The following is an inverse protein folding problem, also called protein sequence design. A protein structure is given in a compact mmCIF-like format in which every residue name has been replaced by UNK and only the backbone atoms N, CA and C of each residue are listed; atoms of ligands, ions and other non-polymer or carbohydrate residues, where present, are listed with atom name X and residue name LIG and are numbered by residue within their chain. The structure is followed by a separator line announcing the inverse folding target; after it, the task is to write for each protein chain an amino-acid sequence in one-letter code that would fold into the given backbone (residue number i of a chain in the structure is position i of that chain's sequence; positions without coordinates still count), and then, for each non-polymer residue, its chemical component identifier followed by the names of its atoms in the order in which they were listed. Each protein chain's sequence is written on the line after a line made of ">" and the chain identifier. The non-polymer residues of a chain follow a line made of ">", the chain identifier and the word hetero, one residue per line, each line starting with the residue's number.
data_IF_425011569778
#
_entry.id   IF_425011569778
#
_cell.length_a   1.000
_cell.length_b   1.000
_cell.length_c   1.000
_cell.angle_alpha   90.00
_cell.angle_beta   90.00
_cell.angle_gamma   90.00
#
_symmetry.space_group_name_H-M   'P 1'
#
loop_
_entity.id
_entity.type
_entity.pdbx_description
1 polymer ?
#
# COMPACT_ATOMS: atom_id res chain seq x y z
N UNK A 1 -46.59 24.16 15.77
CA UNK A 1 -45.99 24.32 16.82
C UNK A 1 -44.73 24.87 16.85
N UNK A 2 -44.50 26.81 18.15
CA UNK A 2 -43.73 26.95 17.69
C UNK A 2 -42.36 26.74 18.53
N UNK A 3 -41.05 25.89 18.18
CA UNK A 3 -39.99 26.66 19.48
C UNK A 3 -39.02 27.14 19.28
N UNK A 4 -39.35 28.16 20.26
CA UNK A 4 -38.92 29.81 20.70
C UNK A 4 -36.90 29.35 20.52
N UNK A 5 -36.66 30.41 20.08
CA UNK A 5 -35.41 30.90 20.61
C UNK A 5 -35.11 31.27 21.66
N UNK A 6 -33.98 30.66 22.58
CA UNK A 6 -34.05 31.42 23.93
C UNK A 6 -32.73 32.34 24.01
N UNK A 7 -33.16 33.56 24.52
CA UNK A 7 -31.46 34.89 24.48
C UNK A 7 -30.36 34.16 24.66
N UNK A 8 -29.62 34.46 24.16
CA UNK A 8 -28.16 34.25 24.89
C UNK A 8 -27.70 35.00 25.89
N UNK A 9 -27.43 35.17 27.16
CA UNK A 9 -26.90 35.79 28.16
C UNK A 9 -25.45 36.03 27.61
N UNK A 10 -25.23 36.99 27.70
CA UNK A 10 -23.85 38.27 27.79
C UNK A 10 -23.48 37.60 28.98
N UNK A 11 -22.17 37.20 29.03
CA UNK A 11 -21.17 37.38 29.90
C UNK A 11 -20.40 38.42 30.24
N UNK A 12 -20.38 38.68 31.19
CA UNK A 12 -19.49 39.99 31.43
C UNK A 12 -17.80 39.98 31.04
N UNK A 13 -17.22 41.00 30.77
CA UNK A 13 -16.02 40.72 30.44
C UNK A 13 -15.07 40.70 31.99
N UNK A 14 -14.25 39.63 32.21
CA UNK A 14 -13.67 39.76 32.79
C UNK A 14 -12.71 40.92 33.49
N UNK A 15 -13.10 41.59 34.19
CA UNK A 15 -11.65 42.57 34.57
C UNK A 15 -10.98 42.08 35.52
N UNK A 16 -9.81 42.30 35.62
CA UNK A 16 -8.64 41.68 36.49
C UNK A 16 -9.56 42.41 37.94
N UNK A 17 -9.17 41.36 39.03
CA UNK A 17 -9.70 41.93 40.19
C UNK A 17 -8.32 42.26 40.83
N UNK A 18 -8.10 43.58 40.65
CA UNK A 18 -6.61 44.43 41.48
C UNK A 18 -7.66 44.85 42.89
N UNK A 19 -6.45 45.12 44.05
CA UNK A 19 -6.78 45.33 45.02
C UNK A 19 -6.49 46.92 45.04
N UNK A 20 -7.20 48.07 45.78
CA UNK A 20 -6.81 49.20 45.98
C UNK A 20 -5.53 50.08 46.07
N UNK A 21 -4.44 49.02 46.04
CA UNK A 21 -3.04 49.44 46.00
C UNK A 21 -2.43 49.05 45.31
N UNK A 22 -2.89 47.83 44.72
CA UNK A 22 -2.27 47.18 42.91
C UNK A 22 -2.75 48.54 42.23
N UNK A 23 -4.20 48.73 42.24
CA UNK A 23 -4.69 50.11 41.59
C UNK A 23 -3.94 51.50 41.47
N UNK A 24 -3.23 51.77 42.78
CA UNK A 24 -2.83 53.15 42.82
C UNK A 24 -1.21 53.07 42.36
N UNK A 25 -0.72 51.69 42.18
CA UNK A 25 0.68 51.43 41.76
C UNK A 25 0.65 51.05 40.15
N UNK A 26 -0.63 50.76 39.66
CA UNK A 26 -0.72 50.87 38.09
C UNK A 26 -0.70 51.92 37.81
N UNK A 27 -1.72 52.95 38.72
CA UNK A 27 -2.07 54.64 38.40
C UNK A 27 -0.58 55.42 38.21
N UNK A 28 0.26 54.95 39.45
CA UNK A 28 1.67 55.75 39.50
C UNK A 28 2.87 55.21 38.11
N UNK A 29 2.63 53.89 37.87
CA UNK A 29 3.25 53.69 36.58
C UNK A 29 2.74 54.76 35.22
N UNK A 30 2.07 54.74 35.22
CA UNK A 30 1.29 55.19 33.80
C UNK A 30 1.50 56.76 34.02
N UNK A 31 1.29 56.85 35.47
CA UNK A 31 1.84 58.73 35.05
C UNK A 31 3.66 58.96 35.37
N UNK A 32 4.31 58.12 35.53
CA UNK A 32 5.60 58.32 35.57
C UNK A 32 6.02 58.67 34.13
N UNK A 33 7.97 58.62 33.66
CA UNK A 33 8.10 58.64 32.65
C UNK A 33 7.86 57.72 30.98
N UNK A 34 7.19 57.55 30.55
CA UNK A 34 6.78 56.56 29.72
C UNK A 34 7.10 56.39 28.43
N UNK A 35 8.00 57.87 28.58
CA UNK A 35 8.88 57.87 27.29
C UNK A 35 10.16 57.03 26.96
N UNK A 36 10.94 56.59 28.31
CA UNK A 36 11.59 55.20 28.23
C UNK A 36 11.07 53.85 28.49
N UNK A 37 11.52 53.07 27.60
CA UNK A 37 10.69 51.91 27.46
C UNK A 37 11.12 50.78 28.42
N UNK A 38 12.75 51.30 28.67
CA UNK A 38 13.58 50.27 29.73
C UNK A 38 13.30 50.81 30.89
N UNK A 39 13.09 51.76 31.10
CA UNK A 39 12.77 52.03 32.68
C UNK A 39 11.33 51.72 33.00
N UNK A 40 10.68 51.41 31.81
CA UNK A 40 8.95 51.32 32.07
C UNK A 40 8.94 49.87 32.29
N UNK A 41 9.66 49.40 31.41
CA UNK A 41 9.48 47.90 31.48
C UNK A 41 9.73 47.86 33.18
N UNK A 42 11.21 48.12 33.68
CA UNK A 42 11.75 47.94 34.77
C UNK A 42 10.99 48.47 36.33
N UNK A 43 9.83 49.24 36.00
CA UNK A 43 9.03 49.84 37.33
C UNK A 43 7.96 48.75 37.18
N UNK A 44 7.78 47.74 36.26
CA UNK A 44 6.27 46.95 36.66
C UNK A 44 7.10 46.05 37.43
N UNK A 45 6.56 45.07 38.78
CA UNK A 45 7.21 44.19 39.80
C UNK A 45 6.84 42.96 39.29
N UNK A 46 5.20 42.29 38.94
CA UNK A 46 5.22 41.49 38.82
C UNK A 46 4.03 41.34 37.62
N UNK A 47 3.57 39.87 37.59
CA UNK A 47 2.78 39.59 36.04
C UNK A 47 1.68 40.06 36.02
N UNK A 48 0.62 40.42 37.26
CA UNK A 48 -0.64 40.78 38.14
C UNK A 48 -0.69 42.36 37.56
N UNK A 49 0.19 43.17 38.22
CA UNK A 49 0.42 44.35 37.53
C UNK A 49 0.87 44.50 35.92
N UNK A 50 1.65 43.91 35.41
CA UNK A 50 1.72 43.75 34.10
C UNK A 50 0.61 43.53 33.35
N UNK A 51 -0.36 42.87 34.03
CA UNK A 51 -1.54 42.41 33.09
C UNK A 51 -2.57 43.45 33.30
N UNK A 52 -2.42 44.10 34.42
CA UNK A 52 -3.62 45.52 34.67
C UNK A 52 -2.79 46.50 34.16
N UNK A 53 -1.97 46.75 34.23
CA UNK A 53 -1.17 48.06 33.14
C UNK A 53 -1.11 47.97 31.79
N UNK A 54 -0.91 46.40 31.04
CA UNK A 54 -1.67 46.53 29.70
C UNK A 54 -2.71 46.35 29.40
N UNK A 55 -4.15 46.14 29.87
CA UNK A 55 -5.22 46.52 30.06
C UNK A 55 -5.76 47.93 30.15
N UNK A 56 -5.06 48.72 31.27
CA UNK A 56 -4.95 50.30 31.17
C UNK A 56 -4.94 51.37 29.64
N UNK A 57 -3.79 50.55 29.17
CA UNK A 57 -2.78 51.11 27.87
C UNK A 57 -3.59 50.95 26.85
N UNK A 58 -4.52 49.61 26.83
CA UNK A 58 -4.97 49.47 25.82
C UNK A 58 -6.61 50.25 25.82
N UNK A 59 -6.99 50.72 26.54
CA UNK A 59 -7.97 51.66 27.10
C UNK A 59 -7.72 53.21 26.66
N UNK A 60 -6.46 53.78 26.58
CA UNK A 60 -6.20 55.09 26.41
C UNK A 60 -6.59 55.13 24.81
N UNK A 61 -6.74 56.33 24.51
CA UNK A 61 -7.24 56.79 23.11
C UNK A 61 -6.29 56.78 21.82
N UNK A 62 -5.09 56.20 22.14
CA UNK A 62 -3.95 56.00 21.26
C UNK A 62 -3.01 54.94 22.16
N UNK A 63 -3.22 53.36 22.04
CA UNK A 63 -2.28 52.37 22.47
C UNK A 63 -1.37 52.88 21.98
N UNK A 64 -0.09 52.60 23.32
CA UNK A 64 1.29 52.96 22.95
C UNK A 64 1.93 51.49 22.67
N UNK A 65 2.15 51.13 21.90
CA UNK A 65 2.37 49.68 20.96
C UNK A 65 4.11 49.06 21.77
N UNK A 66 4.95 50.01 21.68
CA UNK A 66 6.32 50.27 21.98
C UNK A 66 6.01 49.48 24.00
N UNK A 67 5.15 49.85 24.40
CA UNK A 67 5.06 49.53 26.14
C UNK A 67 4.42 48.60 26.24
N UNK A 68 3.50 48.12 25.36
CA UNK A 68 3.19 46.21 24.66
C UNK A 68 3.99 45.59 24.82
N UNK A 69 4.72 45.81 23.50
CA UNK A 69 5.72 44.59 23.43
C UNK A 69 6.92 44.59 23.79
N UNK A 70 7.06 45.93 24.63
CA UNK A 70 8.18 45.44 25.83
C UNK A 70 7.41 44.54 27.63
N UNK A 71 6.22 45.05 27.82
CA UNK A 71 5.48 44.00 28.77
C UNK A 71 5.34 42.24 28.21
N UNK A 72 4.98 42.37 26.79
CA UNK A 72 5.23 40.74 26.36
C UNK A 72 6.71 40.52 26.29
N UNK A 73 7.78 41.08 25.90
CA UNK A 73 9.25 40.60 26.28
C UNK A 73 9.66 40.60 27.17
N UNK A 74 9.03 40.96 28.28
CA UNK A 74 9.28 40.80 29.84
C UNK A 74 9.07 38.93 30.56
N UNK A 75 7.50 39.77 29.92
CA UNK A 75 6.43 38.81 30.95
C UNK A 75 6.26 37.58 30.35
N UNK A 76 6.32 37.56 28.27
CA UNK A 76 6.12 36.23 28.15
C UNK A 76 4.47 35.81 28.50
N UNK A 77 3.66 36.25 28.39
CA UNK A 77 2.05 35.71 28.98
C UNK A 77 1.40 36.03 27.77
N UNK A 78 0.10 35.01 27.91
CA UNK A 78 -0.89 35.01 26.85
C UNK A 78 -2.08 35.72 27.03
N UNK A 79 -2.26 36.32 28.39
CA UNK A 79 -3.20 37.95 28.18
C UNK A 79 -2.81 38.87 27.78
N UNK A 80 -1.15 39.35 28.56
CA UNK A 80 -0.66 40.32 27.34
C UNK A 80 -0.89 40.50 26.15
N UNK A 81 -0.48 39.66 25.59
CA UNK A 81 -0.54 39.03 24.04
C UNK A 81 -1.97 39.45 23.21
N UNK A 82 -2.54 38.73 24.39
CA UNK A 82 -4.04 39.34 23.95
C UNK A 82 -4.35 40.67 23.78
N UNK A 83 -3.87 41.37 24.63
CA UNK A 83 -4.34 43.11 24.94
C UNK A 83 -3.28 43.51 23.71
N UNK A 84 -2.15 42.70 23.66
CA UNK A 84 -1.51 43.53 22.55
C UNK A 84 -2.18 43.55 20.97
N UNK A 85 -2.68 42.21 20.63
CA UNK A 85 -3.58 41.70 19.44
C UNK A 85 -4.40 43.44 19.29
N UNK A 86 -4.76 43.26 20.94
CA UNK A 86 -6.28 44.16 20.55
C UNK A 86 -6.01 45.43 20.23
N UNK A 87 -4.96 46.43 20.99
CA UNK A 87 -4.17 47.42 20.87
C UNK A 87 -3.98 47.65 19.00
N UNK A 88 -3.68 46.80 18.50
CA UNK A 88 -3.02 46.61 16.88
C UNK A 88 -4.10 46.76 16.14
N UNK A 89 -5.38 45.98 16.65
CA UNK A 89 -6.61 45.81 15.83
C UNK A 89 -6.99 47.06 16.10
N UNK A 90 -6.82 48.11 17.15
CA UNK A 90 -7.72 49.17 17.10
C UNK A 90 -7.06 50.19 16.20
N UNK A 91 -5.93 50.32 16.66
CA UNK A 91 -5.21 51.10 15.23
C UNK A 91 -5.28 51.21 13.96
N UNK A 92 -5.36 49.50 13.45
CA UNK A 92 -5.73 49.23 11.99
C UNK A 92 -7.30 49.82 11.63
N UNK A 93 -8.14 49.45 12.31
CA UNK A 93 -9.12 49.96 12.29
C UNK A 93 -9.14 52.03 11.90
N UNK A 94 -8.31 52.30 12.81
CA UNK A 94 -7.90 53.66 12.56
C UNK A 94 -7.59 54.27 11.36
N UNK A 95 -6.37 53.26 10.55
CA UNK A 95 -5.93 53.44 9.31
C UNK A 95 -4.35 53.25 9.61
N UNK A 96 -4.21 52.77 11.02
CA UNK A 96 -2.65 53.12 11.10
C UNK A 96 -1.98 51.95 10.47
N UNK A 97 -1.07 51.87 9.72
CA UNK A 97 -0.31 50.50 9.26
C UNK A 97 1.00 50.53 10.03
N UNK A 98 0.33 49.06 10.86
CA UNK A 98 0.94 48.18 11.74
C UNK A 98 2.12 46.82 11.30
N UNK A 99 3.55 46.92 11.99
CA UNK A 99 4.08 46.21 11.67
C UNK A 99 3.82 44.23 11.76
N UNK A 100 3.44 44.06 10.86
CA UNK A 100 3.23 42.28 10.86
C UNK A 100 3.86 41.52 11.74
N UNK A 101 5.15 42.02 12.05
CA UNK A 101 6.36 40.72 12.56
C UNK A 101 5.52 40.69 13.75
N UNK A 102 5.47 41.93 14.54
CA UNK A 102 4.84 41.52 15.82
C UNK A 102 3.35 40.64 16.42
N UNK A 103 2.96 40.34 15.15
CA UNK A 103 1.81 39.74 15.62
C UNK A 103 2.08 38.26 14.65
N UNK A 104 3.60 37.89 14.65
CA UNK A 104 3.61 36.85 13.79
C UNK A 104 4.17 35.45 14.75
N UNK A 105 4.61 36.02 16.10
CA UNK A 105 5.21 34.71 16.76
C UNK A 105 4.41 34.12 17.79
N UNK A 106 2.83 34.62 17.68
CA UNK A 106 1.73 33.93 18.19
C UNK A 106 0.77 32.84 17.72
N UNK A 107 0.74 33.01 16.45
CA UNK A 107 0.28 32.09 16.15
C UNK A 107 0.39 30.22 16.45
N UNK A 108 -0.35 29.29 17.02
CA UNK A 108 0.14 28.16 16.56
C UNK A 108 0.26 27.81 15.24
N UNK A 109 1.32 28.28 14.85
CA UNK A 109 2.25 27.19 13.30
C UNK A 109 1.83 26.38 14.57
N UNK A 110 0.87 24.97 13.98
CA UNK A 110 0.96 23.89 13.88
C UNK A 110 2.24 23.66 13.29
N UNK A 111 3.25 22.66 14.50
CA UNK A 111 4.54 22.22 14.15
C UNK A 111 4.13 21.21 13.10
N UNK A 112 4.09 21.55 12.23
CA UNK A 112 4.27 20.79 10.62
C UNK A 112 5.89 20.77 11.18
N UNK A 113 6.40 19.45 12.13
CA UNK A 113 7.33 18.47 11.93
C UNK A 113 6.70 17.99 10.84
N UNK A 114 7.98 18.15 9.45
CA UNK A 114 7.48 17.24 8.18
C UNK A 114 7.09 15.87 9.12
N UNK A 115 5.79 15.37 8.40
CA UNK A 115 5.31 13.76 9.24
C UNK A 115 6.44 13.18 8.49
N UNK A 116 7.53 12.64 9.39
CA UNK A 116 8.77 11.61 8.45
C UNK A 116 7.72 11.31 7.26
N UNK A 117 8.50 11.99 5.98
CA UNK A 117 8.15 11.88 4.66
C UNK A 117 7.51 10.12 4.36
N UNK A 118 6.06 10.21 4.33
CA UNK A 118 5.37 9.19 4.89
C UNK A 118 5.79 8.54 3.43
N UNK A 119 6.53 7.59 3.13
CA UNK A 119 7.16 6.99 1.97
C UNK A 119 5.67 5.73 1.55
N UNK A 120 5.50 5.68 0.11
CA UNK A 120 4.76 4.76 0.30
C UNK A 120 5.32 3.58 0.24
N UNK A 121 4.68 2.87 1.01
CA UNK A 121 4.90 1.52 0.53
C UNK A 121 3.92 0.54 -0.02
N UNK A 122 4.64 -0.37 -0.44
CA UNK A 122 3.77 -1.78 -1.47
C UNK A 122 3.96 -3.02 -1.20
N UNK A 123 3.17 -3.98 -1.21
CA UNK A 123 3.04 -4.84 -0.87
C UNK A 123 2.99 -5.94 -2.13
N UNK A 124 3.48 -7.40 -1.85
CA UNK A 124 2.96 -7.98 -3.21
C UNK A 124 2.71 -9.77 -2.19
N UNK A 125 2.26 -10.70 -2.69
CA UNK A 125 1.43 -12.05 -2.24
C UNK A 125 2.08 -12.85 -3.60
N UNK A 126 2.54 -13.59 -3.12
CA UNK A 126 2.30 -15.00 -4.34
C UNK A 126 1.74 -14.92 -5.33
N UNK A 127 2.12 -15.92 -6.24
CA UNK A 127 1.14 -16.14 -7.18
C UNK A 127 0.46 -17.83 -6.51
N UNK A 128 -0.75 -17.49 -6.51
CA UNK A 128 -1.94 -18.38 -6.35
C UNK A 128 -1.59 -19.62 -6.77
N UNK A 129 -1.27 -19.72 -8.22
CA UNK A 129 -2.21 -20.65 -9.12
C UNK A 129 -1.58 -20.48 -10.26
N UNK A 130 -1.27 -21.46 -11.45
CA UNK A 130 -1.04 -21.38 -13.25
C UNK A 130 -1.91 -20.22 -13.80
N UNK A 131 -2.73 -19.84 -13.47
CA UNK A 131 -3.30 -18.22 -13.75
C UNK A 131 -2.46 -17.37 -13.88
N UNK A 132 -1.88 -17.34 -12.88
CA UNK A 132 -1.27 -15.70 -12.31
C UNK A 132 -1.37 -14.92 -11.04
N UNK A 133 -2.41 -15.26 -10.94
CA UNK A 133 -3.09 -14.46 -9.53
C UNK A 133 -2.81 -14.34 -8.17
N UNK A 134 -2.40 -13.09 -8.23
CA UNK A 134 -1.60 -12.88 -6.99
C UNK A 134 -2.34 -11.32 -5.86
N UNK A 135 -2.30 -11.33 -4.67
CA UNK A 135 -2.74 -10.07 -3.97
C UNK A 135 -1.72 -8.74 -4.23
N UNK A 136 -1.88 -7.53 -4.64
CA UNK A 136 -1.35 -6.47 -4.61
C UNK A 136 -1.48 -4.74 -3.60
N UNK A 137 -0.81 -4.24 -2.78
CA UNK A 137 -0.92 -3.77 -2.06
C UNK A 137 0.00 -2.70 -2.51
N UNK A 138 -0.38 -1.16 -2.51
CA UNK A 138 0.02 0.30 -2.31
C UNK A 138 -0.71 0.94 -1.34
N UNK A 139 0.22 1.93 -0.89
CA UNK A 139 -0.17 2.59 0.52
C UNK A 139 0.53 3.89 0.08
N UNK A 140 -0.64 5.28 -0.02
CA UNK A 140 0.46 6.35 0.04
C UNK A 140 -0.52 7.42 0.94
N UNK A 141 0.14 8.94 1.25
CA UNK A 141 -0.59 9.71 1.74
C UNK A 141 -0.97 10.86 0.78
N UNK A 142 -1.96 11.04 0.72
CA UNK A 142 -2.48 12.32 0.05
C UNK A 142 -3.20 13.60 0.71
N UNK A 143 -2.03 14.01 1.35
CA UNK A 143 -1.52 15.50 1.69
C UNK A 143 -2.66 15.24 3.16
N UNK A 144 -3.85 16.49 3.05
CA UNK A 144 -4.49 16.30 4.06
C UNK A 144 -5.75 15.31 4.46
N UNK A 145 -5.83 14.97 3.02
CA UNK A 145 -7.08 13.50 3.04
C UNK A 145 -6.59 12.33 3.20
N UNK A 146 -5.16 12.25 3.97
CA UNK A 146 -4.64 10.89 5.02
C UNK A 146 -3.97 10.16 4.24
N UNK A 147 -4.27 8.33 4.69
CA UNK A 147 -4.06 7.22 4.14
C UNK A 147 -4.86 7.34 3.52
N UNK A 148 -4.17 6.96 1.79
CA UNK A 148 -4.71 6.34 0.64
C UNK A 148 -4.51 4.80 0.63
N UNK A 149 -5.04 3.69 0.38
CA UNK A 149 -4.57 2.32 0.11
C UNK A 149 -5.28 2.13 -1.21
N UNK A 150 -5.06 1.72 -2.24
CA UNK A 150 -5.00 0.84 -3.35
C UNK A 150 -4.66 -0.78 -3.27
N UNK A 151 -5.94 -1.53 -3.21
CA UNK A 151 -5.52 -3.23 -2.93
C UNK A 151 -6.19 -4.08 -4.13
N UNK A 152 -5.58 -5.00 -4.60
CA UNK A 152 -6.31 -5.49 -6.01
C UNK A 152 -6.16 -6.93 -5.85
N UNK A 153 -6.77 -8.12 -6.49
CA UNK A 153 -6.59 -9.03 -6.74
C UNK A 153 -6.54 -9.30 -8.19
N UNK A 154 -5.17 -9.71 -9.01
CA UNK A 154 -4.76 -9.72 -10.03
C UNK A 154 -4.28 -10.41 -10.52
N UNK A 155 -3.94 -10.95 -12.51
CA UNK A 155 -3.54 -12.26 -12.40
C UNK A 155 -2.90 -11.31 -13.88
N UNK A 156 -1.95 -12.01 -14.73
CA UNK A 156 -1.29 -11.40 -16.07
C UNK A 156 -2.20 -12.39 -16.86
N UNK A 157 -3.48 -12.93 -17.00
CA UNK A 157 -3.93 -13.92 -17.94
C UNK A 157 -4.98 -13.14 -17.91
N UNK A 158 -6.25 -13.18 -16.88
CA UNK A 158 -7.31 -12.24 -16.25
C UNK A 158 -7.64 -10.82 -16.81
N UNK A 159 -6.53 -10.29 -15.70
CA UNK A 159 -6.14 -8.88 -15.32
C UNK A 159 -6.45 -8.45 -13.85
N UNK A 160 -7.39 -7.59 -13.88
CA UNK A 160 -7.87 -7.23 -12.81
C UNK A 160 -9.28 -7.77 -12.50
N UNK A 161 -9.19 -9.01 -10.98
CA UNK A 161 -10.54 -9.41 -10.74
C UNK A 161 -11.27 -8.13 -9.82
N UNK A 162 -10.42 -8.20 -8.79
CA UNK A 162 -11.37 -7.08 -8.26
C UNK A 162 -9.97 -5.92 -7.31
N UNK A 163 -10.53 -4.77 -7.14
CA UNK A 163 -9.68 -3.61 -6.88
C UNK A 163 -10.53 -2.61 -5.89
N UNK A 164 -9.99 -1.84 -5.17
CA UNK A 164 -10.26 -0.88 -4.13
C UNK A 164 -9.01 0.09 -3.97
N UNK A 165 -9.88 1.17 -3.80
CA UNK A 165 -9.13 2.26 -3.96
C UNK A 165 -9.49 3.60 -3.20
N UNK A 166 -8.95 3.86 -1.96
CA UNK A 166 -9.76 4.86 -1.18
C UNK A 166 -9.21 5.08 -0.07
N UNK A 167 -9.89 6.15 1.08
CA UNK A 167 -9.32 6.25 2.47
C UNK A 167 -8.94 5.06 3.00
N UNK A 168 -8.11 5.10 3.54
CA UNK A 168 -7.71 4.09 4.68
C UNK A 168 -7.61 4.59 6.83
N UNK A 169 -7.87 4.10 7.20
CA UNK A 169 -6.84 4.13 8.62
C UNK A 169 -6.27 2.92 8.90
N UNK A 170 -5.23 3.08 9.91
CA UNK A 170 -4.30 2.17 9.82
C UNK A 170 -4.72 0.91 10.43
N UNK A 171 -5.45 1.18 11.46
CA UNK A 171 -6.29 -0.17 12.07
C UNK A 171 -6.83 -1.07 10.82
N UNK A 172 -7.48 -0.25 10.13
CA UNK A 172 -8.05 -1.32 9.16
C UNK A 172 -7.09 -2.04 7.93
N UNK A 173 -6.10 -1.39 7.58
CA UNK A 173 -5.05 -1.27 6.77
C UNK A 173 -4.52 -2.70 7.18
N UNK A 174 -4.21 -2.81 8.70
CA UNK A 174 -3.91 -4.01 9.49
C UNK A 174 -4.56 -5.32 9.30
N UNK A 175 -5.63 -4.94 9.64
CA UNK A 175 -6.83 -5.92 9.29
C UNK A 175 -7.30 -6.27 7.84
N UNK A 176 -6.87 -6.16 6.67
CA UNK A 176 -7.11 -6.10 5.71
C UNK A 176 -5.47 -6.83 5.35
N UNK A 177 -4.69 -6.41 5.85
CA UNK A 177 -2.92 -7.03 5.28
C UNK A 177 -3.37 -8.70 6.22
N UNK A 178 -3.60 -8.47 6.77
CA UNK A 178 -3.80 -10.05 7.69
C UNK A 178 -4.99 -10.80 6.96
N UNK A 179 -5.87 -10.42 6.40
CA UNK A 179 -6.95 -11.45 6.24
C UNK A 179 -6.66 -11.78 4.12
N UNK A 180 -5.84 -10.38 3.98
CA UNK A 180 -5.33 -11.05 2.43
C UNK A 180 -4.18 -11.84 2.76
N UNK A 181 -3.37 -12.17 4.02
CA UNK A 181 -2.15 -13.19 4.45
C UNK A 181 -2.73 -14.32 4.39
N UNK A 182 -4.01 -14.28 4.98
CA UNK A 182 -4.76 -15.72 5.63
C UNK A 182 -5.56 -16.46 4.36
N UNK A 183 -5.82 -15.75 3.45
CA UNK A 183 -6.51 -16.33 1.84
C UNK A 183 -5.92 -16.17 0.91
N UNK A 184 -4.17 -15.27 0.67
CA UNK A 184 -4.16 -15.22 -0.68
C UNK A 184 -2.24 -15.35 -0.43
N UNK A 185 -1.90 -15.70 0.96
CA UNK A 185 -0.34 -15.72 1.13
C UNK A 185 0.12 -15.01 2.10
N UNK A 186 1.44 -15.08 2.01
CA UNK A 186 2.24 -13.69 3.52
C UNK A 186 2.39 -12.89 2.14
N UNK A 187 2.17 -11.87 2.69
CA UNK A 187 2.65 -9.97 1.71
C UNK A 187 4.31 -9.90 1.73
N UNK A 188 4.64 -9.48 1.12
CA UNK A 188 6.55 -9.06 1.07
C UNK A 188 6.30 -7.78 0.44
N UNK A 189 7.17 -7.28 1.40
CA UNK A 189 7.52 -5.24 1.02
C UNK A 189 8.20 -5.82 -0.36
N UNK A 190 7.82 -4.78 -1.04
CA UNK A 190 8.34 -4.64 -2.94
C UNK A 190 8.63 -3.27 -2.73
N UNK A 191 9.52 -2.59 -4.15
CA UNK A 191 9.29 -1.36 -4.62
C UNK A 191 7.94 -0.84 -5.34
N UNK A 192 7.68 0.30 -5.55
CA UNK A 192 6.55 1.36 -5.89
C UNK A 192 6.95 0.79 -7.46
N UNK A 193 7.87 0.59 -8.06
CA UNK A 193 7.57 0.31 -9.27
C UNK A 193 7.48 -1.17 -9.81
N UNK A 194 7.79 -2.13 -9.23
CA UNK A 194 7.41 -3.64 -9.24
C UNK A 194 6.38 -3.80 -8.92
N UNK A 195 5.60 -3.35 -7.53
CA UNK A 195 3.75 -3.08 -7.39
C UNK A 195 3.04 -2.30 -8.74
N UNK A 196 3.75 -1.36 -9.38
CA UNK A 196 3.25 -0.71 -10.57
C UNK A 196 3.40 -1.56 -11.74
N UNK A 197 4.29 -2.35 -12.05
CA UNK A 197 4.42 -3.15 -13.20
C UNK A 197 3.40 -4.25 -13.08
N UNK A 198 3.46 -5.02 -11.94
CA UNK A 198 1.79 -5.50 -12.03
C UNK A 198 0.55 -5.15 -12.17
N UNK A 199 0.56 -4.06 -11.31
CA UNK A 199 -0.68 -3.80 -12.18
C UNK A 199 -1.01 -2.81 -13.33
N UNK A 200 -0.01 -2.66 -14.20
CA UNK A 200 0.04 -1.98 -14.79
C UNK A 200 0.01 -3.48 -16.15
N UNK A 201 0.32 -4.51 -16.48
CA UNK A 201 0.10 -5.63 -16.96
C UNK A 201 -1.01 -6.16 -16.86
N UNK A 202 -1.35 -6.42 -15.50
CA UNK A 202 -2.87 -6.88 -15.24
C UNK A 202 -3.94 -5.55 -15.98
N UNK A 203 -3.81 -4.28 -15.79
CA UNK A 203 -4.53 -2.90 -16.45
C UNK A 203 -4.40 -3.33 -18.11
N UNK A 204 -3.32 -3.47 -18.51
CA UNK A 204 -3.54 -3.62 -19.68
C UNK A 204 -4.30 -4.90 -20.34
N UNK A 205 -4.09 -6.52 -19.70
CA UNK A 205 -5.08 -7.41 -20.04
C UNK A 205 -6.35 -7.37 -19.39
N UNK A 206 -6.80 -6.65 -18.81
CA UNK A 206 -8.04 -6.47 -18.28
C UNK A 206 -9.07 -5.68 -19.52
N UNK A 207 -8.16 -4.36 -19.94
CA UNK A 207 -8.48 -3.83 -21.11
C UNK A 207 -8.46 -4.29 -22.60
N UNK A 208 -8.22 -5.65 -22.39
CA UNK A 208 -7.73 -5.81 -23.97
C UNK A 208 -8.86 -7.78 -23.83
N UNK A 209 -9.25 -7.66 -22.65
CA UNK A 209 -10.60 -8.72 -22.20
C UNK A 209 -11.75 -8.03 -22.20
N UNK A 210 -12.09 -6.74 -21.30
CA UNK A 210 -13.02 -6.32 -20.98
C UNK A 210 -13.37 -4.96 -21.47
N UNK A 211 -12.98 -4.26 -23.07
CA UNK A 211 -12.70 -3.09 -23.61
C UNK A 211 -13.51 -2.19 -22.61
N UNK A 212 -13.13 -2.44 -21.59
CA UNK A 212 -13.19 -0.84 -20.47
C UNK A 212 -12.28 -1.23 -19.56
N UNK A 213 -12.54 0.77 -18.77
CA UNK A 213 -11.43 0.41 -17.83
C UNK A 213 -12.25 0.06 -16.04
N UNK A 214 -10.89 -0.27 -15.33
CA UNK A 214 -11.39 -0.43 -13.94
C UNK A 214 -11.75 1.08 -13.37
N UNK A 215 -12.91 0.97 -13.34
CA UNK A 215 -13.09 2.85 -12.33
C UNK A 215 -11.94 3.03 -11.22
N UNK A 216 -12.17 2.20 -9.98
CA UNK A 216 -11.31 2.22 -9.07
C UNK A 216 -9.34 2.50 -9.35
N UNK A 217 -9.43 1.59 -10.33
CA UNK A 217 -7.50 1.62 -10.85
C UNK A 217 -7.68 2.78 -11.87
N UNK A 218 -8.28 3.25 -12.46
CA UNK A 218 -8.18 5.14 -12.79
C UNK A 218 -7.92 6.08 -12.01
N UNK A 219 -8.01 5.55 -11.22
CA UNK A 219 -8.13 6.97 -9.75
C UNK A 219 -6.43 6.71 -9.23
N UNK A 220 -6.04 5.29 -9.27
CA UNK A 220 -4.86 5.17 -8.78
C UNK A 220 -3.41 5.37 -9.55
N UNK A 221 -4.06 4.99 -10.83
CA UNK A 221 -2.95 4.81 -11.61
C UNK A 221 -2.31 6.26 -12.37
N UNK A 222 -2.36 7.33 -12.40
CA UNK A 222 -2.11 8.70 -12.80
C UNK A 222 -0.89 8.99 -11.13
N UNK A 223 -1.46 8.63 -10.22
CA UNK A 223 -0.58 8.47 -9.38
C UNK A 223 0.96 8.05 -9.46
N UNK A 224 0.68 6.76 -9.32
CA UNK A 224 1.81 5.57 -9.49
C UNK A 224 2.51 6.24 -10.29
N UNK A 225 2.07 6.40 -11.53
CA UNK A 225 3.01 6.93 -12.65
C UNK A 225 3.50 7.87 -12.79
N UNK A 226 3.36 8.87 -11.76
CA UNK A 226 3.90 9.64 -11.78
C UNK A 226 5.30 9.80 -10.37
N UNK A 227 5.06 8.76 -9.50
CA UNK A 227 5.93 8.89 -8.58
C UNK A 227 7.01 7.30 -8.43
N UNK A 228 6.62 6.35 -9.55
CA UNK A 228 7.20 5.72 -9.93
C UNK A 228 7.22 4.78 -10.89
N UNK A 229 8.16 4.92 -12.09
CA UNK A 229 7.88 4.26 -13.70
C UNK A 229 8.01 2.69 -13.28
N UNK A 230 7.02 2.14 -13.76
CA UNK A 230 7.34 0.94 -14.27
C UNK A 230 8.53 -0.03 -14.37
N UNK A 231 9.03 -1.11 -14.04
CA UNK A 231 10.15 -1.89 -14.35
C UNK A 231 9.76 -2.66 -15.35
N UNK A 232 10.81 -2.66 -16.58
CA UNK A 232 10.86 -3.17 -18.05
C UNK A 232 11.50 -4.70 -17.82
N UNK A 233 11.93 -5.25 -16.40
CA UNK A 233 12.26 -6.11 -16.47
C UNK A 233 11.21 -6.83 -14.81
N UNK A 234 11.73 -8.13 -14.92
CA UNK A 234 11.45 -9.07 -13.34
C UNK A 234 12.50 -8.64 -12.63
N UNK A 235 11.47 -7.86 -11.21
CA UNK A 235 12.13 -7.52 -10.19
C UNK A 235 13.13 -8.03 -9.37
N UNK A 236 13.18 -9.93 -9.50
CA UNK A 236 14.19 -10.44 -9.49
C UNK A 236 16.02 -10.32 -9.61
N UNK A 237 15.52 -9.43 -11.02
CA UNK A 237 17.02 -9.25 -11.30
C UNK A 237 17.31 -8.04 -11.15
N UNK A 238 17.03 -6.85 -9.65
CA UNK A 238 17.30 -5.65 -9.60
C UNK A 238 18.81 -6.51 -8.30
N UNK A 239 18.41 -7.97 -7.77
CA UNK A 239 19.11 -8.80 -6.96
C UNK A 239 20.07 -9.69 -7.03
N UNK A 240 19.09 -10.58 -8.17
CA UNK A 240 19.87 -11.66 -8.58
C UNK A 240 20.23 -11.72 -10.07
N UNK A 241 21.43 -11.39 -10.79
CA UNK A 241 21.36 -10.70 -12.17
C UNK A 241 21.31 -12.34 -12.84
N UNK A 242 20.55 -11.95 -13.99
CA UNK A 242 20.12 -13.06 -14.75
C UNK A 242 20.98 -14.30 -15.21
N UNK A 243 22.42 -13.69 -15.74
CA UNK A 243 23.84 -14.91 -15.96
C UNK A 243 23.96 -15.72 -14.60
N UNK A 244 23.69 -15.53 -13.25
CA UNK A 244 24.00 -16.45 -12.37
C UNK A 244 23.42 -17.26 -12.17
N UNK A 245 21.96 -17.42 -12.65
CA UNK A 245 21.17 -18.48 -12.74
C UNK A 245 21.61 -19.78 -13.19
N UNK A 246 21.41 -21.12 -12.28
CA UNK A 246 22.50 -22.25 -13.02
C UNK A 246 21.62 -23.35 -14.17
N UNK A 247 22.61 -22.88 -15.29
CA UNK A 247 22.69 -23.59 -16.76
C UNK A 247 22.30 -24.75 -16.94
N UNK A 248 21.90 -25.37 -15.32
CA UNK A 248 21.32 -26.83 -15.15
C UNK A 248 20.32 -26.93 -15.71
N UNK A 249 19.63 -28.14 -16.19
CA UNK A 249 18.35 -29.03 -15.96
C UNK A 249 18.42 -28.89 -14.38
N UNK A 250 17.22 -28.71 -13.73
CA UNK A 250 16.74 -28.92 -12.74
C UNK A 250 16.20 -30.36 -12.73
N UNK A 251 16.58 -31.15 -11.84
CA UNK A 251 16.06 -32.69 -11.59
C UNK A 251 14.75 -32.80 -10.99
N UNK A 252 14.10 -34.09 -11.17
CA UNK A 252 12.15 -34.03 -10.68
C UNK A 252 12.46 -34.24 -9.36
N UNK A 253 13.41 -34.67 -8.39
CA UNK A 253 13.59 -34.09 -6.89
C UNK A 253 13.74 -32.60 -6.68
N UNK A 254 14.26 -31.82 -7.66
CA UNK A 254 14.50 -30.69 -7.00
C UNK A 254 12.95 -30.39 -7.50
N UNK A 255 12.22 -29.86 -8.70
CA UNK A 255 11.07 -29.63 -9.04
C UNK A 255 9.70 -30.16 -8.19
N UNK A 256 9.90 -31.38 -7.34
CA UNK A 256 9.25 -31.52 -6.47
C UNK A 256 9.54 -30.89 -5.07
N UNK A 257 10.62 -30.41 -4.77
CA UNK A 257 10.68 -30.01 -3.27
C UNK A 257 10.73 -28.35 -3.32
N UNK A 258 10.70 -28.03 -4.96
CA UNK A 258 9.95 -26.09 -5.48
C UNK A 258 8.73 -26.77 -5.14
N UNK A 259 7.62 -27.11 -6.00
CA UNK A 259 6.36 -27.37 -6.19
C UNK A 259 5.47 -27.95 -5.02
N UNK A 260 6.17 -28.67 -4.00
CA UNK A 260 5.69 -28.96 -2.81
C UNK A 260 6.22 -28.02 -1.50
N UNK A 261 5.69 -26.22 -2.21
CA UNK A 261 5.95 -25.34 -1.30
C UNK A 261 5.13 -24.24 -1.04
N UNK A 262 4.00 -24.31 -0.09
CA UNK A 262 3.31 -23.19 0.00
C UNK A 262 2.60 -22.75 -1.09
N UNK A 263 2.84 -22.00 -1.46
CA UNK A 263 1.85 -21.27 -2.66
C UNK A 263 2.13 -21.78 -3.93
N UNK A 264 3.30 -22.75 -4.15
CA UNK A 264 3.45 -22.98 -4.99
C UNK A 264 2.80 -24.86 -5.25
N UNK A 265 2.29 -25.04 -4.22
CA UNK A 265 1.07 -26.41 -4.40
C UNK A 265 0.22 -26.83 -5.01
N UNK A 266 -0.69 -25.67 -5.24
CA UNK A 266 -1.65 -25.10 -6.60
C UNK A 266 -1.16 -25.18 -7.85
N UNK A 267 -0.02 -25.21 -8.06
CA UNK A 267 0.41 -24.79 -9.01
C UNK A 267 0.19 -26.44 -10.22
N UNK A 268 -0.78 -26.25 -10.55
CA UNK A 268 -0.84 -27.32 -11.38
C UNK A 268 -1.64 -26.95 -12.52
N UNK A 269 -1.95 -27.72 -13.87
CA UNK A 269 -2.81 -27.07 -15.06
C UNK A 269 -3.79 -26.98 -14.82
N UNK A 270 -5.32 -26.37 -15.70
CA UNK A 270 -6.10 -26.03 -15.40
C UNK A 270 -6.73 -27.57 -15.31
N UNK A 271 -8.12 -28.33 -15.00
CA UNK A 271 -8.62 -29.44 -15.88
C UNK A 271 -9.62 -29.15 -16.51
N UNK A 272 -9.98 -27.82 -16.86
CA UNK A 272 -10.86 -28.05 -18.79
C UNK A 272 -9.50 -28.06 -19.55
N UNK A 273 -8.41 -27.85 -19.39
CA UNK A 273 -7.16 -27.58 -20.68
C UNK A 273 -7.23 -29.22 -20.17
N UNK A 274 -6.98 -30.17 -19.50
CA UNK A 274 -6.06 -31.29 -19.21
C UNK A 274 -7.30 -32.73 -19.62
N UNK A 275 -8.52 -32.33 -19.28
CA UNK A 275 -9.68 -33.06 -19.76
C UNK A 275 -9.62 -34.18 -20.79
N UNK A 276 -9.58 -33.46 -22.18
CA UNK A 276 -9.45 -33.92 -23.38
C UNK A 276 -8.52 -35.16 -23.12
N UNK A 277 -7.39 -35.09 -22.51
CA UNK A 277 -6.25 -36.37 -22.16
C UNK A 277 -6.80 -37.04 -21.11
N UNK A 278 -6.72 -36.43 -20.27
CA UNK A 278 -7.62 -37.13 -19.24
C UNK A 278 -8.45 -38.11 -19.90
N UNK A 279 -9.67 -38.35 -20.21
CA UNK A 279 -10.69 -39.20 -21.10
C UNK A 279 -9.78 -40.33 -22.06
N UNK A 280 -8.88 -39.63 -22.70
CA UNK A 280 -8.05 -40.44 -23.72
C UNK A 280 -7.45 -41.16 -22.91
N UNK A 281 -6.23 -40.92 -21.67
CA UNK A 281 -5.55 -41.96 -20.58
C UNK A 281 -6.38 -42.82 -20.04
N UNK A 282 -7.76 -42.71 -19.77
CA UNK A 282 -8.66 -43.79 -18.95
C UNK A 282 -9.40 -44.40 -19.88
N UNK A 283 -9.71 -43.95 -21.24
CA UNK A 283 -9.97 -44.86 -22.49
C UNK A 283 -8.37 -45.80 -22.74
N UNK A 284 -7.42 -45.53 -22.82
CA UNK A 284 -6.44 -46.48 -22.82
C UNK A 284 -6.39 -47.47 -21.64
N UNK A 285 -6.58 -47.10 -20.44
CA UNK A 285 -6.38 -48.12 -19.58
C UNK A 285 -7.77 -49.18 -19.49
N UNK A 286 -8.76 -48.69 -20.10
CA UNK A 286 -9.69 -50.17 -20.24
C UNK A 286 -10.08 -50.61 -21.43
N UNK A 287 -8.72 -49.86 -22.06
CA UNK A 287 -8.86 -50.72 -23.85
C UNK A 287 -9.16 -52.05 -23.77
N UNK A 288 -9.99 -52.92 -23.98
CA UNK A 288 -10.16 -54.03 -24.29
C UNK A 288 -9.50 -54.79 -25.08
N UNK A 289 -8.42 -54.28 -25.83
CA UNK A 289 -7.43 -54.74 -26.89
C UNK A 289 -6.39 -55.41 -25.91
N UNK A 290 -5.80 -56.55 -25.92
CA UNK A 290 -4.46 -56.68 -24.66
C UNK A 290 -3.22 -55.84 -25.21
N UNK A 291 -3.09 -54.72 -24.58
CA UNK A 291 -2.06 -54.26 -25.07
C UNK A 291 -1.16 -54.68 -24.44
N UNK A 292 0.31 -55.23 -24.20
CA UNK A 292 1.26 -54.69 -23.69
C UNK A 292 1.33 -53.75 -22.49
N UNK A 293 2.04 -53.89 -20.95
CA UNK A 293 2.59 -52.49 -20.18
C UNK A 293 2.88 -51.55 -20.95
N UNK A 294 4.20 -52.27 -22.09
CA UNK A 294 4.94 -51.21 -22.37
C UNK A 294 4.51 -50.42 -23.68
N UNK A 295 3.59 -50.95 -24.58
CA UNK A 295 2.92 -49.95 -25.31
C UNK A 295 1.56 -48.76 -24.42
N UNK A 296 1.39 -49.42 -23.56
CA UNK A 296 0.50 -48.45 -22.78
C UNK A 296 1.19 -47.63 -22.11
N UNK A 297 2.65 -47.79 -21.55
CA UNK A 297 3.25 -46.67 -21.25
C UNK A 297 4.05 -45.98 -22.79
N UNK A 298 4.01 -46.49 -23.50
CA UNK A 298 4.30 -45.58 -24.72
C UNK A 298 3.18 -44.60 -25.13
N UNK A 299 1.86 -45.25 -25.48
CA UNK A 299 0.71 -44.51 -25.90
C UNK A 299 0.66 -43.22 -24.93
N UNK A 300 0.41 -43.79 -23.35
CA UNK A 300 0.67 -42.41 -21.93
C UNK A 300 1.86 -41.43 -22.38
N UNK A 301 3.25 -41.67 -22.56
CA UNK A 301 3.91 -40.99 -22.91
C UNK A 301 3.65 -39.50 -23.90
N UNK A 302 3.39 -40.87 -25.32
CA UNK A 302 2.62 -39.55 -26.53
C UNK A 302 1.60 -38.56 -26.36
N UNK A 303 0.94 -39.30 -25.73
CA UNK A 303 -0.39 -37.98 -24.85
C UNK A 303 0.12 -36.79 -23.91
N UNK A 304 1.19 -37.65 -23.40
CA UNK A 304 1.79 -36.11 -22.26
C UNK A 304 2.43 -35.25 -23.40
N UNK A 305 3.64 -36.01 -23.97
CA UNK A 305 4.00 -34.71 -25.13
C UNK A 305 3.27 -33.74 -25.84
N UNK A 306 2.23 -34.88 -26.79
CA UNK A 306 0.92 -33.87 -27.56
C UNK A 306 0.60 -33.02 -26.82
N UNK A 307 -0.01 -32.89 -25.33
CA UNK A 307 -0.29 -32.26 -23.99
C UNK A 307 0.44 -30.94 -24.16
N UNK A 308 2.14 -31.05 -23.92
CA UNK A 308 2.86 -30.43 -23.68
C UNK A 308 2.77 -29.54 -24.67
N UNK A 309 3.30 -30.20 -26.21
CA UNK A 309 3.27 -29.02 -27.37
C UNK A 309 1.80 -28.35 -27.73
N UNK A 310 0.59 -29.29 -27.11
CA UNK A 310 -0.91 -27.74 -27.66
C UNK A 310 -0.70 -27.04 -26.09
N UNK A 311 -0.53 -26.75 -25.49
CA UNK A 311 -0.83 -26.54 -24.15
C UNK A 311 0.27 -25.45 -23.79
N UNK A 312 1.59 -25.51 -24.10
CA UNK A 312 3.09 -24.74 -23.48
C UNK A 312 3.22 -23.87 -25.03
N UNK A 313 2.78 -23.35 -25.89
CA UNK A 313 2.95 -22.14 -26.99
C UNK A 313 3.90 -21.05 -26.27
N UNK A 314 5.11 -20.82 -27.20
CA UNK A 314 6.02 -19.84 -26.90
C UNK A 314 5.63 -18.50 -25.87
N UNK A 315 4.19 -18.29 -26.22
CA UNK A 315 3.90 -17.03 -25.40
C UNK A 315 3.57 -17.59 -23.93
N UNK A 316 3.12 -19.02 -23.72
CA UNK A 316 2.19 -19.34 -22.29
C UNK A 316 3.93 -19.94 -21.71
N UNK A 317 5.19 -20.28 -21.93
CA UNK A 317 6.05 -20.32 -21.75
C UNK A 317 6.94 -19.09 -21.47
N UNK A 318 6.47 -18.19 -21.89
CA UNK A 318 7.47 -16.66 -21.59
C UNK A 318 6.74 -16.24 -20.59
N UNK A 319 5.08 -16.45 -20.34
CA UNK A 319 4.58 -15.97 -19.33
C UNK A 319 4.84 -17.60 -17.67
N UNK A 320 5.24 -18.23 -17.64
CA UNK A 320 5.05 -19.19 -17.16
C UNK A 320 6.49 -18.61 -16.68
N UNK A 321 7.94 -18.65 -17.61
CA UNK A 321 9.05 -17.97 -17.02
C UNK A 321 8.73 -16.65 -15.91
N UNK A 322 7.80 -15.82 -16.22
CA UNK A 322 8.13 -14.82 -15.75
C UNK A 322 7.21 -14.88 -14.48
N UNK A 323 6.17 -15.68 -14.15
CA UNK A 323 5.70 -16.11 -12.70
C UNK A 323 6.58 -17.20 -12.45
N UNK A 324 7.64 -17.98 -12.54
CA UNK A 324 8.90 -18.30 -11.89
C UNK A 324 9.66 -17.50 -11.20
N UNK A 325 9.45 -16.37 -12.34
CA UNK A 325 10.90 -15.28 -11.69
C UNK A 325 10.30 -14.26 -10.53
N UNK A 326 9.04 -14.18 -11.08
CA UNK A 326 7.87 -13.41 -9.71
C UNK A 326 8.03 -14.47 -7.94
N UNK A 327 8.36 -15.79 -8.41
CA UNK A 327 8.30 -16.72 -7.33
C UNK A 327 9.50 -16.75 -6.49
N UNK A 328 10.39 -16.43 -7.68
CA UNK A 328 11.32 -16.25 -7.24
C UNK A 328 11.94 -15.10 -6.28
N UNK A 329 11.58 -14.04 -6.97
CA UNK A 329 11.11 -12.58 -5.64
C UNK A 329 10.66 -12.64 -4.97
N UNK A 330 9.54 -13.38 -4.66
CA UNK A 330 9.01 -13.98 -3.47
C UNK A 330 9.85 -14.32 -2.70
N UNK A 331 10.21 -15.44 -3.19
CA UNK A 331 11.16 -16.30 -1.98
C UNK A 331 12.58 -15.98 -1.44
N UNK A 332 13.00 -14.99 -2.46
CA UNK A 332 14.07 -13.73 -2.01
C UNK A 332 13.66 -13.09 -1.02
N UNK A 333 12.58 -12.74 -0.64
CA UNK A 333 12.20 -11.71 0.22
C UNK A 333 12.12 -12.30 1.29
N UNK A 334 11.64 -13.44 1.42
CA UNK A 334 11.19 -14.54 2.74
C UNK A 334 12.67 -14.90 3.55
N UNK A 335 13.87 -14.76 2.86
CA UNK A 335 15.14 -14.92 2.78
C UNK A 335 15.15 -16.65 2.56
N UNK A 336 14.43 -17.36 1.50
CA UNK A 336 14.24 -18.72 0.87
C UNK A 336 15.19 -18.78 -0.54
N UNK A 337 16.80 -18.27 -0.04
CA UNK A 337 17.50 -18.34 -1.64
C UNK A 337 17.63 -19.75 -2.39
N UNK A 338 17.30 -20.86 -1.57
CA UNK A 338 17.48 -21.92 -1.87
C UNK A 338 16.40 -22.45 -3.01
N UNK A 339 14.92 -22.09 -2.98
CA UNK A 339 13.81 -22.08 -3.75
C UNK A 339 13.89 -20.58 -4.45
N UNK A 340 14.03 -19.78 -4.38
CA UNK A 340 14.57 -18.59 -5.18
C UNK A 340 15.40 -19.25 -6.18
N UNK A 341 16.64 -19.74 -6.58
CA UNK A 341 17.75 -20.47 -7.45
C UNK A 341 17.21 -21.51 -8.19
N UNK A 342 15.76 -22.13 -7.34
CA UNK A 342 14.58 -23.48 -8.15
C UNK A 342 14.00 -22.27 -9.14
N UNK A 343 13.66 -21.78 -8.92
CA UNK A 343 12.14 -20.75 -9.20
C UNK A 343 13.62 -19.96 -10.72
N UNK A 344 14.29 -19.83 -10.46
CA UNK A 344 14.74 -19.00 -11.65
C UNK A 344 15.72 -20.37 -13.03
N UNK A 345 15.95 -21.51 -12.24
CA UNK A 345 16.16 -22.39 -13.17
C UNK A 345 15.24 -23.59 -13.58
N UNK A 346 14.42 -22.96 -13.18
CA UNK A 346 12.78 -23.55 -13.91
C UNK A 346 12.35 -22.69 -14.90
N UNK A 347 12.08 -21.66 -14.47
CA UNK A 347 12.30 -20.45 -15.22
C UNK A 347 13.23 -20.58 -17.13
N UNK A 348 14.40 -20.52 -16.43
CA UNK A 348 15.47 -20.88 -17.76
C UNK A 348 14.69 -22.02 -18.18
N UNK A 349 14.93 -23.28 -18.11
CA UNK A 349 14.54 -24.62 -18.34
C UNK A 349 13.27 -24.60 -19.05
N UNK A 350 12.20 -23.12 -19.02
CA UNK A 350 11.39 -23.09 -20.33
C UNK A 350 11.60 -22.51 -21.32
N UNK A 351 13.04 -21.73 -21.59
CA UNK A 351 13.25 -21.20 -22.94
C UNK A 351 14.20 -21.80 -23.48
N UNK A 352 14.88 -22.57 -22.78
CA UNK A 352 16.07 -23.22 -23.38
C UNK A 352 15.25 -24.21 -24.34
N UNK A 353 15.68 -24.36 -25.46
CA UNK A 353 15.33 -25.01 -26.55
C UNK A 353 15.92 -26.68 -26.21
N UNK A 354 15.01 -27.52 -26.73
CA UNK A 354 15.49 -28.97 -26.00
C UNK A 354 16.92 -29.35 -27.02
N UNK A 355 17.88 -28.96 -26.22
CA UNK A 355 19.01 -29.25 -26.64
C UNK A 355 19.56 -30.57 -26.57
N UNK A 356 19.60 -31.16 -27.78
CA UNK A 356 19.75 -32.78 -27.80
C UNK A 356 18.53 -33.45 -28.18
N UNK A 357 17.37 -33.46 -28.08
CA UNK A 357 15.99 -33.70 -27.95
C UNK A 357 15.56 -34.01 -26.85
N UNK A 358 16.66 -33.55 -25.88
CA UNK A 358 15.72 -33.72 -23.93
C UNK A 358 14.72 -32.73 -24.25
N UNK A 359 13.25 -33.30 -23.59
CA UNK A 359 12.06 -33.22 -24.04
C UNK A 359 12.32 -31.96 -22.86
N UNK A 360 11.28 -30.79 -22.37
CA UNK A 360 11.77 -29.77 -21.12
C UNK A 360 10.94 -30.41 -20.04
N UNK A 361 11.62 -30.30 -18.90
CA UNK A 361 11.45 -30.98 -18.14
C UNK A 361 10.35 -30.61 -17.24
N UNK A 362 10.78 -29.17 -17.02
CA UNK A 362 9.64 -28.25 -16.09
C UNK A 362 8.72 -28.78 -16.74
N UNK A 363 8.18 -28.88 -17.52
CA UNK A 363 6.63 -28.75 -18.42
C UNK A 363 6.10 -29.94 -17.96
N UNK A 364 7.24 -31.45 -18.29
CA UNK A 364 7.08 -32.99 -17.85
C UNK A 364 6.64 -32.98 -16.32
N UNK A 365 6.93 -32.25 -15.64
CA UNK A 365 6.86 -32.30 -14.30
C UNK A 365 5.92 -31.59 -13.77
N UNK A 366 5.05 -30.57 -14.58
CA UNK A 366 3.80 -30.32 -14.13
C UNK A 366 2.87 -30.82 -15.19
N UNK A 367 3.06 -31.62 -15.87
CA UNK A 367 1.63 -32.12 -16.92
C UNK A 367 1.92 -33.19 -15.83
N UNK A 368 3.03 -34.32 -15.46
CA UNK A 368 2.82 -35.11 -14.79
C UNK A 368 2.22 -35.34 -13.36
N UNK A 369 2.75 -34.24 -12.76
CA UNK A 369 1.76 -34.05 -11.25
C UNK A 369 0.29 -33.48 -11.42
N UNK A 370 -0.05 -32.88 -12.75
CA UNK A 370 -1.50 -32.29 -12.59
C UNK A 370 -2.57 -33.43 -13.11
N UNK A 371 -1.88 -34.29 -13.92
CA UNK A 371 -2.56 -35.70 -14.21
C UNK A 371 -2.68 -36.41 -12.85
N UNK A 372 -1.56 -36.82 -12.16
CA UNK A 372 -1.70 -37.74 -11.01
C UNK A 372 -2.71 -36.90 -9.83
N UNK A 373 -2.60 -35.84 -9.92
CA UNK A 373 -3.73 -35.47 -9.28
C UNK A 373 -5.06 -35.47 -9.57
N UNK A 374 -5.66 -35.23 -10.79
CA UNK A 374 -6.52 -35.50 -11.04
C UNK A 374 -7.11 -36.67 -11.23
N UNK A 375 -6.46 -37.42 -11.73
CA UNK A 375 -6.33 -39.13 -11.20
C UNK A 375 -7.14 -39.63 -10.13
N UNK A 376 -5.84 -39.60 -9.34
CA UNK A 376 -6.29 -39.84 -7.62
C UNK A 376 -7.59 -38.92 -7.47
N UNK A 377 -7.93 -37.88 -7.72
CA UNK A 377 -9.47 -37.38 -7.02
C UNK A 377 -10.44 -37.63 -7.90
N UNK A 378 -9.89 -38.45 -9.16
CA UNK A 378 -11.08 -39.11 -9.96
C UNK A 378 -11.73 -41.01 -8.96
N UNK A 379 -10.19 -41.31 -8.81
CA UNK A 379 -10.30 -42.75 -7.63
C UNK A 379 -10.95 -42.66 -6.85
N UNK A 380 -10.52 -41.33 -5.70
CA UNK A 380 -11.28 -41.01 -4.28
C UNK A 380 -12.51 -40.58 -4.48
N UNK A 381 -13.17 -39.80 -5.67
CA UNK A 381 -14.48 -39.35 -5.85
C UNK A 381 -15.26 -40.81 -6.11
N UNK A 382 -14.94 -41.96 -6.58
CA UNK A 382 -15.60 -43.22 -6.97
C UNK A 382 -16.33 -43.73 -5.33
N UNK A 383 -16.09 -42.91 -3.75
CA UNK A 383 -16.32 -42.97 -3.20
C UNK A 383 -16.75 -42.37 -2.23
N UNK A 384 -17.10 -41.17 -2.60
CA UNK A 384 -18.27 -39.66 -2.02
C UNK A 384 -18.21 -39.20 -2.77
N UNK A 385 -19.37 -38.70 -3.06
CA UNK A 385 -20.11 -38.06 -3.77
C UNK A 385 -19.87 -36.25 -3.63
N UNK A 386 -19.59 -35.26 -4.61
CA UNK A 386 -20.01 -34.21 -5.23
C UNK A 386 -18.81 -33.10 -5.14
N UNK A 387 -17.94 -32.68 -5.97
CA UNK A 387 -16.69 -31.78 -5.40
C UNK A 387 -17.08 -30.60 -7.10
N UNK A 388 -17.57 -29.81 -7.13
CA UNK A 388 -17.75 -28.86 -8.27
C UNK A 388 -16.42 -28.10 -7.24
N UNK A 389 -15.65 -27.32 -8.67
CA UNK A 389 -13.95 -26.45 -7.91
C UNK A 389 -14.91 -25.44 -7.40
N UNK A 390 -14.85 -25.38 -6.06
CA UNK A 390 -15.18 -23.65 -5.88
C UNK A 390 -13.51 -22.75 -6.62
N UNK A 391 -14.34 -21.87 -7.96
CA UNK A 391 -13.55 -20.67 -8.06
C UNK A 391 -13.28 -19.94 -6.75
N UNK A 392 -11.95 -19.49 -6.64
CA UNK A 392 -11.88 -18.63 -5.19
C UNK A 392 -12.90 -17.88 -5.39
N UNK A 393 -13.97 -17.84 -4.20
CA UNK A 393 -15.11 -16.84 -4.21
C UNK A 393 -14.48 -15.52 -3.63
N UNK A 394 -15.11 -14.52 -4.80
CA UNK A 394 -14.69 -13.53 -4.66
C UNK A 394 -15.11 -12.48 -3.22
N UNK A 395 -14.88 -13.11 -1.84
CA UNK A 395 -15.66 -12.25 -1.30
C UNK A 395 -14.16 -12.18 -0.08
N UNK A 396 -12.90 -12.09 -1.12
CA UNK A 396 -12.32 -10.83 0.08
C UNK A 396 -13.09 -9.12 -0.47
N UNK A 397 -13.99 -9.00 0.48
CA UNK A 397 -14.85 -7.70 0.41
C UNK A 397 -14.26 -6.51 1.05
N UNK A 398 -13.13 -5.88 0.57
CA UNK A 398 -12.33 -4.68 0.95
C UNK A 398 -13.17 -3.51 1.66
#
# INVERSE_FOLDING_TARGET
>A
MSLKKKPGKKKPLHTVSTTKEEDALVASILAGDTSDPGKFASAVPDLAIARAVAERLCLEAEPSITLLTVLKDRFKDKQINKTLKRALFKLRQKGVIVNEAILAEDSPFFDIRPRQEDKPEAFVGPILNMFGSRAVYITHFRGVRGLHAGMGLVSDEDGIHDFFYGPIGKKRLLEAKEMVSENAGPLVETSLSHAASIFETAYQRHLEINKREHLGFSELRPWYLQNAPPLDHSAIYDYVPEQQSPGRPLTDSQLERLLNQGPMESWVIDFESLKPYLEELIKLDESPIILTELQKSDQARRLKDDCIEKLFSDTSRALLKRRFEEMAYFFFKQGQEDLCHLCLGAGQGLINEDSHGMKNQVLFYLVNRSFTLYLDLAEGGKTENEFTPEEPTSNIIF
#
